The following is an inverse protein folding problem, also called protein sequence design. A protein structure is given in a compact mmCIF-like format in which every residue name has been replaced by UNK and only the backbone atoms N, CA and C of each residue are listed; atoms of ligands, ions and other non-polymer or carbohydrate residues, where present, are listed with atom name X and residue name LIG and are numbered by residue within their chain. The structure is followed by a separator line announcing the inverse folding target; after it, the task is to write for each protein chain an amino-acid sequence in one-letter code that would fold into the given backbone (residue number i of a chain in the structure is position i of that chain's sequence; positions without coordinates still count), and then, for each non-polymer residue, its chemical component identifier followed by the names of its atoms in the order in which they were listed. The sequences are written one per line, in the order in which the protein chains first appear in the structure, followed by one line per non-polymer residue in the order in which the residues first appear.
data_IF_699711637184
#
_entry.id   IF_699711637184
#
_cell.length_a   1.000
_cell.length_b   1.000
_cell.length_c   1.000
_cell.angle_alpha   90.00
_cell.angle_beta   90.00
_cell.angle_gamma   90.00
#
_symmetry.space_group_name_H-M   'P 1'
#
loop_
_entity.id
_entity.type
_entity.pdbx_description
1 polymer ?
#
# COMPACT_ATOMS: atom_id res chain seq x y z
N UNK A 1 3.87 10.02 9.52
CA UNK A 1 5.18 9.76 9.15
C UNK A 1 4.94 8.91 8.16
N UNK A 2 6.01 9.49 6.97
CA UNK A 2 6.53 8.21 5.62
C UNK A 2 7.33 7.13 6.13
N UNK A 3 6.98 6.23 6.64
CA UNK A 3 8.38 5.22 6.74
C UNK A 3 9.04 4.17 5.79
N UNK A 4 8.26 4.24 4.70
CA UNK A 4 9.15 3.64 3.43
C UNK A 4 8.03 3.88 1.92
N UNK A 5 8.41 4.37 0.94
CA UNK A 5 8.22 4.64 -0.47
C UNK A 5 9.17 3.44 -1.56
N UNK A 6 8.11 2.89 -2.16
CA UNK A 6 8.77 1.71 -3.11
C UNK A 6 7.82 1.92 -4.37
N UNK A 7 8.94 1.43 -5.63
CA UNK A 7 8.22 1.21 -7.25
C UNK A 7 8.48 0.16 -7.31
N UNK A 8 7.63 -0.75 -7.95
CA UNK A 8 8.41 -2.19 -8.22
C UNK A 8 7.43 -2.33 -10.13
N UNK A 9 8.38 -2.79 -10.88
CA UNK A 9 7.31 -3.14 -12.15
C UNK A 9 6.58 -4.25 -11.66
N UNK A 10 5.63 -4.46 -12.86
CA UNK A 10 4.80 -5.62 -12.93
C UNK A 10 5.35 -7.05 -12.55
N UNK A 11 6.59 -7.10 -12.46
CA UNK A 11 7.19 -8.40 -12.59
C UNK A 11 7.99 -8.63 -10.82
N UNK A 12 7.68 -7.30 -10.39
CA UNK A 12 8.14 -7.16 -8.69
C UNK A 12 9.12 -6.54 -8.33
N UNK A 13 10.24 -6.20 -9.27
CA UNK A 13 11.78 -6.02 -9.66
C UNK A 13 11.18 -4.30 -9.01
N UNK A 14 12.18 -4.15 -7.81
CA UNK A 14 11.98 -3.00 -7.19
C UNK A 14 13.15 -1.70 -8.11
N UNK A 15 12.52 -0.85 -8.70
CA UNK A 15 12.75 0.13 -9.03
C UNK A 15 13.31 1.15 -8.81
N UNK A 16 12.47 1.61 -7.62
CA UNK A 16 13.06 2.76 -6.46
C UNK A 16 12.88 2.31 -5.46
N UNK A 17 13.56 2.72 -4.32
CA UNK A 17 12.92 2.06 -2.33
C UNK A 17 13.39 3.55 -2.38
N UNK A 18 12.75 4.13 -0.89
CA UNK A 18 13.05 4.70 0.46
C UNK A 18 12.63 4.55 1.52
N UNK A 19 13.81 3.63 2.35
CA UNK A 19 13.39 3.69 4.08
C UNK A 19 13.80 4.88 4.85
N UNK A 20 12.92 5.96 5.35
CA UNK A 20 13.35 6.74 6.23
C UNK A 20 13.19 6.18 8.06
N UNK A 21 12.10 5.16 8.06
CA UNK A 21 11.94 4.66 9.70
C UNK A 21 11.86 3.29 9.72
N UNK A 22 12.44 2.59 9.02
CA UNK A 22 12.50 0.71 8.52
C UNK A 22 13.67 0.59 8.91
N UNK A 23 13.94 -0.10 10.36
CA UNK A 23 15.39 -0.98 10.51
C UNK A 23 15.98 -1.94 9.98
N UNK A 24 16.86 -1.52 9.39
CA UNK A 24 17.30 -1.80 8.01
C UNK A 24 17.15 -3.60 7.74
N UNK A 25 17.30 -4.45 9.20
CA UNK A 25 17.12 -6.14 9.25
C UNK A 25 15.29 -6.54 8.76
N UNK A 26 14.67 -5.30 8.49
CA UNK A 26 13.19 -5.26 8.54
C UNK A 26 12.87 -4.97 6.67
N UNK A 27 14.10 -4.50 5.99
CA UNK A 27 13.74 -3.75 5.30
C UNK A 27 13.04 -5.20 3.98
N UNK A 28 14.01 -6.04 3.80
CA UNK A 28 13.81 -7.55 2.91
C UNK A 28 12.60 -7.50 3.39
N UNK A 29 11.95 -7.62 4.65
CA UNK A 29 10.57 -8.14 4.87
C UNK A 29 9.66 -6.80 4.29
N UNK A 30 9.79 -5.88 4.49
CA UNK A 30 9.00 -4.95 3.70
C UNK A 30 8.89 -4.84 2.21
N UNK A 31 10.01 -4.99 1.70
CA UNK A 31 10.07 -5.19 0.34
C UNK A 31 9.07 -6.37 -0.03
N UNK A 32 9.50 -7.83 0.43
CA UNK A 32 8.57 -8.76 -0.12
C UNK A 32 7.55 -8.87 0.07
N UNK A 33 6.93 -8.18 1.34
CA UNK A 33 5.47 -8.19 1.69
C UNK A 33 4.98 -6.81 0.55
N UNK A 34 5.32 -5.87 0.85
CA UNK A 34 4.43 -4.81 -0.48
C UNK A 34 4.25 -5.61 -2.08
N UNK A 35 5.63 -6.28 -2.52
CA UNK A 35 5.55 -6.60 -3.94
C UNK A 35 4.28 -8.00 -3.90
N UNK A 36 4.14 -8.44 -2.87
CA UNK A 36 3.23 -9.30 -2.91
C UNK A 36 1.76 -8.92 -2.21
N UNK A 37 1.66 -7.54 -2.11
CA UNK A 37 0.21 -6.99 -1.37
C UNK A 37 -0.03 -6.58 -2.49
N UNK A 38 0.58 -6.25 -3.50
CA UNK A 38 0.42 -5.46 -4.85
C UNK A 38 -0.03 -6.69 -5.95
N UNK A 39 0.85 -7.30 -6.30
CA UNK A 39 0.55 -8.65 -6.66
C UNK A 39 -1.10 -9.50 -6.81
N UNK A 40 -1.06 -9.28 -5.48
CA UNK A 40 -2.87 -9.55 -5.21
C UNK A 40 -3.82 -9.01 -5.25
N UNK A 41 -3.37 -7.93 -4.96
CA UNK A 41 -4.57 -6.78 -5.06
C UNK A 41 -5.00 -5.85 -5.98
N UNK A 42 -3.93 -5.59 -6.98
CA UNK A 42 -3.93 -4.34 -8.14
C UNK A 42 -4.10 -5.35 -9.70
N UNK A 43 -4.31 -6.76 -9.75
CA UNK A 43 -4.87 -7.31 -10.61
C UNK A 43 -6.68 -6.91 -11.05
N UNK A 44 -6.19 -6.19 -11.82
CA UNK A 44 -7.95 -5.67 -12.44
C UNK A 44 -8.43 -4.31 -11.76
N UNK A 45 -7.29 -3.72 -11.06
CA UNK A 45 -7.66 -2.32 -10.38
C UNK A 45 -7.03 -1.24 -11.65
N UNK A 46 -8.39 -0.11 -12.02
CA UNK A 46 -8.16 0.46 -12.86
C UNK A 46 -6.57 1.85 -12.51
N UNK A 47 -6.10 1.97 -13.56
CA UNK A 47 -4.94 3.16 -13.83
C UNK A 47 -5.34 3.98 -12.70
N UNK A 48 -4.49 4.19 -11.48
CA UNK A 48 -4.47 5.20 -10.80
C UNK A 48 -5.04 5.28 -9.51
N UNK A 49 -6.18 4.14 -9.32
CA UNK A 49 -7.12 3.56 -8.32
C UNK A 49 -6.40 3.33 -7.10
N UNK A 50 -6.81 3.98 -6.05
CA UNK A 50 -5.68 3.92 -4.79
C UNK A 50 -6.69 2.65 -4.15
N UNK A 51 -5.62 1.92 -3.46
CA UNK A 51 -5.58 1.10 -2.37
C UNK A 51 -5.39 1.11 -0.88
N UNK A 52 -6.20 1.06 0.05
CA UNK A 52 -5.49 1.11 0.99
C UNK A 52 -5.37 -0.17 2.32
N UNK A 53 -4.30 -0.76 2.69
CA UNK A 53 -4.12 -1.74 3.75
C UNK A 53 -3.65 -1.20 4.74
N UNK A 54 -4.65 -1.78 6.13
CA UNK A 54 -3.43 -1.31 7.11
C UNK A 54 -3.77 -2.28 8.24
N UNK A 55 -2.50 -2.44 9.36
CA UNK A 55 -1.93 -3.25 10.36
C UNK A 55 -1.72 -2.32 11.30
N UNK A 56 -2.34 -2.27 12.61
CA UNK A 56 -2.28 -1.65 13.68
C UNK A 56 -2.28 -0.18 13.44
N UNK A 57 -1.17 0.31 13.70
CA UNK A 57 -0.85 2.13 13.64
C UNK A 57 -0.14 2.05 12.12
N UNK A 58 -0.14 1.29 11.50
CA UNK A 58 0.84 0.95 10.22
C UNK A 58 -0.39 1.18 8.66
N UNK A 59 -0.38 1.81 8.12
CA UNK A 59 -0.79 2.20 6.73
C UNK A 59 -0.15 2.17 5.66
N UNK A 60 -0.67 1.15 4.56
CA UNK A 60 -0.17 1.38 2.93
C UNK A 60 -1.24 1.66 2.16
N UNK A 61 -0.24 3.06 1.24
CA UNK A 61 -1.76 3.46 0.53
C UNK A 61 -0.92 2.98 -1.12
N UNK A 62 -1.87 2.14 -2.14
CA UNK A 62 -0.47 2.21 -2.98
C UNK A 62 -1.64 2.12 -4.32
N UNK A 63 -1.04 1.90 -5.32
CA UNK A 63 -1.46 1.89 -6.66
C UNK A 63 -0.93 1.20 -8.00
N UNK A 64 -1.40 1.58 -8.92
CA UNK A 64 -0.88 1.18 -10.00
C UNK A 64 -0.88 2.52 -11.50
N UNK A 65 0.34 2.89 -11.85
CA UNK A 65 0.71 3.80 -12.85
C UNK A 65 1.10 3.42 -14.31
N UNK A 66 0.48 2.94 -15.22
CA UNK A 66 1.21 1.70 -16.12
C UNK A 66 1.37 0.10 -15.49
N UNK A 67 2.63 0.13 -15.77
CA UNK A 67 3.40 -1.65 -15.74
C UNK A 67 3.95 -1.03 -14.24
N UNK A 68 3.93 0.32 -13.78
CA UNK A 68 4.77 0.86 -12.33
C UNK A 68 3.72 0.41 -11.18
N UNK A 69 3.81 -0.22 -10.02
CA UNK A 69 2.64 -0.10 -8.82
C UNK A 69 4.32 0.30 -7.72
N UNK A 70 2.87 1.29 -7.55
CA UNK A 70 3.36 2.62 -6.49
C UNK A 70 3.03 2.38 -4.98
N UNK A 71 4.00 2.16 -3.38
CA UNK A 71 3.86 1.78 -2.81
C UNK A 71 3.95 2.97 -1.64
N UNK A 72 3.11 3.27 -0.48
CA UNK A 72 3.51 4.07 0.83
C UNK A 72 2.92 3.76 2.10
N UNK A 73 3.85 3.62 2.07
CA UNK A 73 4.16 3.08 3.92
C UNK A 73 4.23 4.42 5.08
N UNK A 74 3.34 4.30 5.71
CA UNK A 74 2.93 5.60 6.87
C UNK A 74 2.59 4.82 8.07
N UNK A 75 3.27 5.43 9.37
CA UNK A 75 2.73 5.48 10.56
C UNK A 75 1.85 6.74 11.56
N UNK A 76 1.12 6.74 12.28
CA UNK A 76 0.31 7.68 12.88
C UNK A 76 -0.03 8.72 11.87
N UNK A 77 -0.97 9.30 12.39
CA UNK A 77 -2.03 10.18 11.83
C UNK A 77 -1.37 11.10 10.71
N UNK A 78 -0.76 10.31 9.30
CA UNK A 78 -0.49 11.11 8.46
C UNK A 78 -1.33 11.58 7.97
N UNK A 79 -2.06 12.65 7.98
CA UNK A 79 -3.60 12.87 7.85
C UNK A 79 -4.15 13.04 6.18
N UNK A 80 -2.97 13.24 5.33
CA UNK A 80 -3.43 12.77 3.99
C UNK A 80 -3.63 11.50 3.84
N UNK A 81 -2.98 10.44 4.44
CA UNK A 81 -2.96 8.70 4.58
C UNK A 81 -4.00 8.35 5.05
N UNK A 82 -4.62 9.33 6.36
CA UNK A 82 -5.74 8.84 7.36
C UNK A 82 -6.99 8.97 5.93
N UNK A 83 -6.91 10.49 5.69
CA UNK A 83 -7.93 10.60 5.12
C UNK A 83 -8.16 10.17 3.29
N UNK A 84 -7.49 9.94 2.88
CA UNK A 84 -7.41 8.51 1.58
C UNK A 84 -7.98 7.19 2.64
N UNK A 85 -7.11 6.73 3.45
CA UNK A 85 -7.93 5.67 3.96
C UNK A 85 -9.31 5.51 4.59
N UNK A 86 -9.59 7.01 5.14
CA UNK A 86 -11.14 7.28 5.88
C UNK A 86 -11.95 7.43 4.89
N UNK A 87 -11.71 8.19 3.48
CA UNK A 87 -12.39 8.16 2.74
C UNK A 87 -13.21 7.08 1.81
N UNK A 88 -12.05 6.15 1.27
CA UNK A 88 -12.07 4.80 0.77
C UNK A 88 -13.29 4.33 1.79
N UNK A 89 -12.51 4.37 2.96
CA UNK A 89 -13.57 3.28 3.79
C UNK A 89 -14.92 3.39 3.84
N UNK A 90 -15.28 4.74 3.59
CA UNK A 90 -16.40 5.27 3.71
C UNK A 90 -17.75 5.04 2.57
N UNK A 91 -16.70 5.16 1.26
CA UNK A 91 -17.29 4.79 -0.32
C UNK A 91 -17.41 2.84 -0.09
N UNK A 92 -16.47 2.37 0.60
CA UNK A 92 -17.12 0.96 0.35
C UNK A 92 -17.80 0.31 1.42
N UNK A 93 -18.10 0.89 2.35
CA UNK A 93 -19.50 0.95 3.39
C UNK A 93 -21.12 1.23 2.54
N UNK A 94 -20.99 2.06 1.43
CA UNK A 94 -22.06 2.26 0.37
C UNK A 94 -21.99 1.18 -0.85
N UNK A 95 -21.06 0.32 -1.11
CA UNK A 95 -21.12 -0.63 -2.57
C UNK A 95 -20.54 -1.87 -2.05
N UNK A 96 -20.25 -2.40 -1.01
CA UNK A 96 -18.91 -3.37 -1.33
C UNK A 96 -19.14 -4.47 -0.05
N UNK A 97 -20.76 -5.46 1.03
CA UNK A 97 -19.81 -7.02 1.41
C UNK A 97 -18.47 -7.34 0.73
N UNK A 98 -17.71 -7.74 1.22
CA UNK A 98 -16.54 -8.66 1.09
C UNK A 98 -15.10 -7.85 0.64
N UNK A 99 -14.22 -8.36 1.19
CA UNK A 99 -13.33 -9.45 2.16
C UNK A 99 -12.81 -8.98 3.60
N UNK A 100 -12.77 -9.45 4.92
CA UNK A 100 -12.28 -10.04 5.77
C UNK A 100 -11.21 -10.81 5.53
N UNK A 101 -10.09 -10.42 5.41
CA UNK A 101 -8.44 -11.21 5.64
C UNK A 101 -8.26 -10.94 7.01
N UNK A 102 -8.61 -11.98 7.94
CA UNK A 102 -7.89 -11.97 9.17
C UNK A 102 -6.66 -12.76 8.99
N UNK A 103 -6.04 -12.15 9.93
CA UNK A 103 -4.98 -12.76 10.40
C UNK A 103 -4.34 -12.21 11.67
#
# INVERSE_FOLDING_TARGET
MILAVLFANSEGNILVERFNGVPAEERLHWRSFLVKLGAENLRGVKNEELLVACHKSVYIVYTVLGDVSIYVVGKDEYDELAWVAGEYGKRQNQETNKVKASY
#
